data_IF_384989334374
#
_entry.id   IF_384989334374
#
_cell.length_a   1.000
_cell.length_b   1.000
_cell.length_c   1.000
_cell.angle_alpha   90.00
_cell.angle_beta   90.00
_cell.angle_gamma   90.00
#
_symmetry.space_group_name_H-M   'P 1'
#
loop_
_entity.id
_entity.type
_entity.pdbx_description
1 polymer ?
#
# COMPACT_ATOMS: atom_id res chain seq x y z
N UNK A 1 -19.55 31.70 -5.16
CA UNK A 1 -19.37 29.94 -4.87
C UNK A 1 -18.35 29.00 -5.75
N UNK A 2 -16.98 29.02 -4.67
CA UNK A 2 -16.31 28.24 -5.20
C UNK A 2 -16.33 26.85 -4.94
N UNK A 3 -16.46 25.92 -5.62
CA UNK A 3 -16.42 24.44 -5.69
C UNK A 3 -15.08 23.54 -4.87
N UNK A 4 -14.76 23.65 -3.58
CA UNK A 4 -13.90 22.64 -3.03
C UNK A 4 -13.36 21.46 -3.37
N UNK A 5 -13.53 21.23 -4.53
CA UNK A 5 -12.60 19.81 -4.80
C UNK A 5 -11.44 19.22 -3.73
N UNK A 6 -12.06 18.97 -2.95
CA UNK A 6 -11.36 17.54 -2.34
C UNK A 6 -10.71 16.78 -2.78
N UNK A 7 -9.28 15.97 -2.67
CA UNK A 7 -8.87 14.80 -3.72
C UNK A 7 -9.37 13.33 -2.87
N UNK A 8 -10.55 13.29 -3.80
CA UNK A 8 -10.10 11.79 -3.32
C UNK A 8 -9.53 10.73 -3.41
N UNK A 9 -9.10 10.03 -2.46
CA UNK A 9 -8.53 8.71 -2.92
C UNK A 9 -8.96 7.83 -4.05
N UNK A 10 -8.38 7.92 -5.42
CA UNK A 10 -8.81 7.05 -6.23
C UNK A 10 -8.15 5.55 -6.25
N UNK A 11 -8.75 4.68 -5.81
CA UNK A 11 -8.33 3.29 -5.69
C UNK A 11 -8.84 2.85 -7.09
N UNK A 12 -7.85 2.37 -7.62
CA UNK A 12 -7.93 1.76 -9.03
C UNK A 12 -7.79 -0.35 -8.35
N UNK A 13 -9.22 -0.75 -8.44
CA UNK A 13 -8.58 -2.02 -8.23
C UNK A 13 -9.30 -2.76 -10.05
N UNK A 14 -8.15 -3.71 -10.22
CA UNK A 14 -7.98 -4.31 -11.11
C UNK A 14 -8.06 -6.02 -10.92
N UNK A 15 -9.04 -6.65 -11.40
CA UNK A 15 -9.82 -7.86 -10.85
C UNK A 15 -9.36 -8.51 -11.94
N UNK A 16 -8.27 -8.98 -12.44
CA UNK A 16 -7.92 -10.45 -13.36
C UNK A 16 -8.21 -11.76 -12.87
N UNK A 17 -8.78 -12.22 -13.09
CA UNK A 17 -9.40 -13.66 -12.84
C UNK A 17 -8.77 -14.28 -12.08
N UNK A 18 -8.99 -14.62 -10.74
CA UNK A 18 -8.19 -15.34 -10.03
C UNK A 18 -7.31 -14.64 -8.74
N UNK A 19 -7.15 -13.38 -8.73
CA UNK A 19 -6.64 -12.38 -8.36
C UNK A 19 -6.89 -11.40 -7.66
N UNK A 20 -7.68 -10.65 -6.80
CA UNK A 20 -7.76 -9.10 -6.53
C UNK A 20 -6.63 -8.34 -6.33
N UNK A 21 -6.40 -7.20 -7.30
CA UNK A 21 -5.19 -6.22 -6.82
C UNK A 21 -5.92 -5.17 -6.64
N UNK A 22 -5.64 -4.42 -5.82
CA UNK A 22 -5.95 -3.18 -5.05
C UNK A 22 -4.66 -2.33 -4.98
N UNK A 23 -4.51 -1.22 -5.53
CA UNK A 23 -3.88 0.02 -6.10
C UNK A 23 -4.40 1.15 -5.00
N UNK A 24 -3.29 1.49 -3.77
CA UNK A 24 -4.28 2.63 -3.44
C UNK A 24 -3.00 3.63 -3.12
N UNK A 25 -3.20 4.95 -3.68
CA UNK A 25 -2.20 5.80 -3.75
C UNK A 25 -2.63 6.62 -2.19
N UNK A 26 -1.63 6.57 -1.17
CA UNK A 26 -1.92 7.42 -0.37
C UNK A 26 -1.79 8.42 -0.88
N UNK A 27 -2.29 9.44 -0.74
CA UNK A 27 -1.84 11.23 -1.06
C UNK A 27 -1.14 11.88 0.15
N UNK A 28 0.08 12.72 -0.05
CA UNK A 28 0.60 12.99 1.18
C UNK A 28 -0.70 14.12 2.07
N UNK A 29 -0.43 13.73 3.32
CA UNK A 29 -1.46 15.01 4.08
C UNK A 29 -1.65 16.32 3.60
N UNK A 30 -2.14 16.71 2.83
CA UNK A 30 -2.20 17.82 2.83
C UNK A 30 -2.67 18.87 3.70
N UNK A 31 -1.83 19.04 4.74
CA UNK A 31 -2.16 20.16 5.61
C UNK A 31 -2.67 21.52 4.84
N UNK A 32 -4.52 21.38 5.25
CA UNK A 32 -5.11 22.55 5.18
C UNK A 32 -5.20 22.96 6.48
N UNK A 33 -4.50 24.01 7.16
CA UNK A 33 -4.52 24.69 8.42
C UNK A 33 -6.13 25.41 8.60
N UNK A 34 -6.53 24.74 9.09
CA UNK A 34 -7.16 25.49 10.21
C UNK A 34 -7.34 24.83 12.04
N UNK A 35 -6.88 26.08 11.90
CA UNK A 35 -6.73 26.52 13.97
C UNK A 35 -5.89 25.01 14.25
N UNK A 36 -5.63 25.29 15.69
CA UNK A 36 -4.33 24.86 16.59
C UNK A 36 -4.66 23.26 16.45
N UNK A 37 -4.92 21.89 15.92
CA UNK A 37 -5.10 21.15 15.30
C UNK A 37 -4.52 20.83 14.21
N UNK A 38 -4.02 19.50 13.72
CA UNK A 38 -2.96 19.12 12.57
C UNK A 38 -4.03 18.30 12.08
N UNK A 39 -5.41 18.80 11.31
CA UNK A 39 -6.28 18.30 10.34
C UNK A 39 -5.12 16.77 9.67
N UNK A 40 -5.82 16.13 9.42
CA UNK A 40 -4.90 14.84 8.74
C UNK A 40 -3.78 14.24 9.48
N UNK A 41 -4.32 13.38 10.14
CA UNK A 41 -3.03 12.46 10.60
C UNK A 41 -2.21 11.85 9.42
N UNK A 42 -1.21 11.29 8.91
CA UNK A 42 -0.57 10.29 7.98
C UNK A 42 -1.33 8.92 8.10
N UNK A 43 -2.18 8.79 6.82
CA UNK A 43 -3.10 7.68 6.79
C UNK A 43 -2.06 6.49 6.74
N UNK A 44 -1.03 6.01 6.57
CA UNK A 44 -0.36 5.31 6.84
C UNK A 44 0.56 4.87 8.10
N UNK A 45 -0.12 6.00 9.08
CA UNK A 45 -0.02 5.59 10.54
C UNK A 45 -1.23 4.97 11.13
N UNK A 46 -2.28 5.18 11.03
CA UNK A 46 -3.88 5.15 11.22
C UNK A 46 -4.28 3.87 11.42
N UNK A 47 -3.97 2.69 10.61
CA UNK A 47 -4.05 1.08 10.84
C UNK A 47 -4.06 0.85 12.21
N UNK A 48 -5.24 -0.57 12.31
CA UNK A 48 -5.12 -0.63 13.48
C UNK A 48 -4.52 -1.88 14.08
N UNK A 49 -3.19 -2.78 13.29
CA UNK A 49 -2.06 -3.53 13.98
C UNK A 49 -0.79 -2.58 14.56
N UNK A 50 -1.14 -2.85 15.75
CA UNK A 50 0.36 -2.35 16.72
C UNK A 50 0.55 -0.82 16.53
N UNK A 51 -0.58 -0.01 16.59
CA UNK A 51 -0.99 1.21 16.27
C UNK A 51 -0.59 1.65 17.92
N UNK A 52 0.15 3.18 17.62
CA UNK A 52 0.38 3.99 18.73
C UNK A 52 0.12 5.16 18.42
N UNK A 53 -0.44 5.91 19.36
CA UNK A 53 -0.50 7.47 19.20
C UNK A 53 1.10 8.24 18.89
N UNK A 54 1.15 8.87 17.88
CA UNK A 54 2.27 9.11 17.02
C UNK A 54 2.38 11.52 17.00
N UNK A 55 3.09 11.68 17.41
CA UNK A 55 3.00 13.30 17.13
C UNK A 55 4.13 13.61 15.85
N UNK A 56 3.67 14.82 15.52
CA UNK A 56 4.78 15.62 14.29
C UNK A 56 3.97 15.63 12.63
N UNK A 57 4.99 15.14 12.31
CA UNK A 57 5.01 15.05 10.50
C UNK A 57 4.41 13.52 11.06
N UNK A 58 4.24 12.58 11.94
CA UNK A 58 3.90 10.96 11.59
C UNK A 58 2.58 10.97 12.45
N UNK A 59 1.80 12.05 12.27
CA UNK A 59 0.39 12.13 13.31
C UNK A 59 -0.09 10.89 12.86
N UNK A 60 -0.76 10.20 13.96
CA UNK A 60 -1.27 8.54 13.96
C UNK A 60 -3.06 8.71 14.07
N UNK A 61 -3.18 10.23 14.28
CA UNK A 61 -4.41 10.37 14.88
C UNK A 61 -5.30 9.94 16.52
N UNK A 62 -6.26 10.33 16.86
CA UNK A 62 -6.29 10.34 18.56
C UNK A 62 -6.72 8.56 18.48
N UNK A 63 -6.63 7.60 17.47
CA UNK A 63 -7.07 6.61 17.77
C UNK A 63 -6.48 5.88 16.59
N UNK A 64 -6.58 4.22 16.32
CA UNK A 64 -6.92 3.55 15.44
C UNK A 64 -7.71 3.67 14.43
N UNK A 65 -7.70 4.10 13.28
CA UNK A 65 -9.14 4.05 12.27
C UNK A 65 -9.82 5.41 12.54
N UNK A 66 -9.08 6.60 13.09
CA UNK A 66 -9.91 7.58 12.90
C UNK A 66 -9.91 8.48 12.15
N UNK A 67 -8.94 7.91 11.22
CA UNK A 67 -9.51 8.58 9.76
C UNK A 67 -10.58 8.02 8.69
N UNK A 68 -11.34 8.58 8.40
CA UNK A 68 -12.35 7.96 7.11
C UNK A 68 -11.88 7.53 6.20
N UNK A 69 -10.72 7.25 5.60
CA UNK A 69 -10.02 7.37 4.39
C UNK A 69 -9.48 5.70 4.91
N UNK A 70 -8.73 5.41 5.53
CA UNK A 70 -7.93 4.50 6.57
C UNK A 70 -9.33 3.44 6.99
N UNK A 71 -10.41 4.08 7.32
CA UNK A 71 -11.80 2.99 7.58
C UNK A 71 -12.07 2.32 6.02
N UNK A 72 -12.24 3.42 5.10
CA UNK A 72 -12.37 3.02 4.21
C UNK A 72 -11.92 1.76 3.36
N UNK A 73 -10.51 1.64 3.24
CA UNK A 73 -9.37 1.32 2.92
C UNK A 73 -9.71 -0.09 3.92
N UNK A 74 -9.84 -0.50 5.03
CA UNK A 74 -9.80 -1.81 5.92
C UNK A 74 -11.10 -2.30 5.44
N UNK A 75 -11.97 -1.43 5.18
CA UNK A 75 -13.54 -2.27 5.07
C UNK A 75 -13.37 -2.59 3.45
N UNK A 76 -13.10 -2.02 2.19
CA UNK A 76 -12.86 -2.39 0.71
C UNK A 76 -11.65 -3.67 1.03
N UNK A 77 -10.54 -3.74 1.54
CA UNK A 77 -9.62 -4.68 1.64
C UNK A 77 -10.17 -5.86 2.17
N UNK A 78 -10.91 -6.25 3.38
CA UNK A 78 -11.73 -6.71 4.10
C UNK A 78 -12.85 -7.63 3.15
N UNK A 79 -13.40 -6.75 2.33
CA UNK A 79 -14.49 -7.33 1.59
C UNK A 79 -14.13 -8.15 0.55
N UNK A 80 -12.65 -7.25 -0.15
CA UNK A 80 -11.82 -7.69 -1.27
C UNK A 80 -11.43 -9.43 -1.25
N UNK A 81 -10.45 -8.90 -0.21
CA UNK A 81 -9.53 -10.13 0.50
C UNK A 81 -8.35 -10.01 -0.48
N UNK A 82 -7.97 -9.19 -0.87
CA UNK A 82 -7.10 -9.87 -2.10
C UNK A 82 -5.71 -10.62 -2.02
N UNK A 83 -5.16 -11.11 -2.83
CA UNK A 83 -4.23 -11.98 -2.90
C UNK A 83 -2.80 -10.87 -2.84
N UNK A 84 -2.88 -9.75 -3.88
CA UNK A 84 -1.62 -8.70 -3.63
C UNK A 84 -2.27 -7.41 -3.64
N UNK A 85 -1.77 -6.80 -2.40
CA UNK A 85 -2.05 -5.22 -2.56
C UNK A 85 -0.93 -4.16 -2.68
N UNK A 86 -0.85 -3.26 -3.49
CA UNK A 86 0.37 -2.63 -3.62
C UNK A 86 0.14 -0.83 -3.03
N UNK A 87 0.83 -0.40 -2.51
CA UNK A 87 0.63 0.88 -1.60
C UNK A 87 1.46 2.05 -2.10
N UNK A 88 1.08 3.10 -3.14
CA UNK A 88 2.09 4.00 -3.72
C UNK A 88 1.89 5.07 -2.88
N UNK A 89 3.45 5.37 -2.47
CA UNK A 89 4.13 6.51 -1.80
C UNK A 89 4.64 6.91 -3.12
N UNK A 90 5.47 8.52 -2.68
CA UNK A 90 6.59 8.79 -2.98
C UNK A 90 6.85 9.91 -1.58
N UNK A 91 8.57 10.11 -2.30
CA UNK A 91 9.03 10.82 -3.18
C UNK A 91 10.12 9.54 -3.95
N UNK A 92 10.53 8.77 -3.16
CA UNK A 92 12.05 7.91 -2.70
C UNK A 92 12.67 7.09 -4.10
N UNK A 93 11.65 6.60 -5.15
CA UNK A 93 11.89 5.81 -6.32
C UNK A 93 12.78 4.55 -5.72
N UNK A 94 12.15 3.81 -4.66
CA UNK A 94 12.50 1.99 -4.45
C UNK A 94 11.12 1.73 -4.03
N UNK A 95 11.50 0.46 -4.31
CA UNK A 95 10.40 -0.75 -3.91
C UNK A 95 10.63 -1.27 -2.48
N UNK A 96 9.89 -0.85 -1.60
CA UNK A 96 10.30 -1.03 0.08
C UNK A 96 9.94 -2.53 0.35
N UNK A 97 10.77 -3.21 0.84
CA UNK A 97 10.73 -4.75 1.74
C UNK A 97 10.11 -4.14 2.99
N UNK A 98 8.48 -4.41 2.34
CA UNK A 98 7.62 -3.59 3.65
C UNK A 98 7.16 -4.77 4.45
N UNK A 99 7.26 -6.03 4.43
CA UNK A 99 7.17 -7.20 5.25
C UNK A 99 6.08 -7.82 4.80
N UNK A 100 5.69 -7.99 3.23
CA UNK A 100 4.91 -9.20 2.56
C UNK A 100 5.82 -9.82 2.36
N UNK A 101 5.26 -10.85 1.56
CA UNK A 101 6.05 -11.84 0.51
C UNK A 101 7.41 -11.17 0.12
N UNK A 102 8.99 -11.35 0.68
CA UNK A 102 9.91 -11.21 -0.18
C UNK A 102 10.13 -11.58 -1.73
N UNK A 103 9.59 -12.80 -2.16
CA UNK A 103 10.04 -13.00 -3.34
C UNK A 103 9.19 -12.38 -4.57
N UNK A 104 7.51 -11.79 -4.37
CA UNK A 104 6.73 -10.91 -4.75
C UNK A 104 7.56 -9.66 -4.32
N UNK A 105 8.28 -9.11 -3.45
CA UNK A 105 8.68 -7.72 -3.78
C UNK A 105 10.12 -7.59 -4.35
N UNK A 106 10.33 -8.79 -4.72
CA UNK A 106 11.96 -8.82 -5.28
C UNK A 106 11.32 -8.79 -6.61
N UNK A 107 10.90 -9.69 -7.10
CA UNK A 107 10.09 -9.71 -8.38
C UNK A 107 9.68 -8.48 -8.83
N UNK A 108 8.70 -8.00 -8.36
CA UNK A 108 8.31 -6.54 -8.60
C UNK A 108 9.34 -5.64 -9.30
N UNK A 109 9.99 -5.39 -7.84
CA UNK A 109 11.09 -4.04 -8.01
C UNK A 109 11.98 -4.70 -9.37
N UNK A 110 12.10 -5.97 -9.47
CA UNK A 110 12.90 -6.45 -11.03
C UNK A 110 12.41 -5.77 -12.11
N UNK A 111 10.95 -6.12 -12.29
CA UNK A 111 10.33 -5.66 -13.45
C UNK A 111 9.80 -4.79 -13.90
N UNK A 112 10.04 -3.46 -12.52
CA UNK A 112 9.87 -1.87 -12.34
C UNK A 112 11.16 -1.19 -12.58
N UNK A 113 12.26 -1.91 -12.86
CA UNK A 113 13.96 -1.33 -12.14
C UNK A 113 14.11 -0.47 -11.33
N UNK A 114 13.60 -0.68 -10.56
CA UNK A 114 13.53 0.30 -9.32
C UNK A 114 14.31 -0.57 -8.03
N UNK A 115 15.57 0.04 -7.10
CA UNK A 115 16.04 -0.67 -6.17
C UNK A 115 14.66 -1.69 -4.92
N UNK A 116 15.71 -2.59 -4.47
CA UNK A 116 14.95 -2.52 -3.16
C UNK A 116 15.35 -3.08 -2.35
N UNK A 117 14.71 -2.42 -1.21
CA UNK A 117 15.01 -1.29 -0.15
C UNK A 117 14.51 -1.33 1.14
N UNK A 118 15.02 -1.39 2.55
CA UNK A 118 14.55 -1.99 3.53
C UNK A 118 14.22 -0.26 4.55
N UNK A 119 13.09 0.48 3.93
CA UNK A 119 12.75 1.30 5.02
C UNK A 119 12.07 1.47 6.41
N UNK A 120 12.38 2.46 7.23
CA UNK A 120 11.84 2.32 8.34
C UNK A 120 10.60 2.06 8.77
N UNK A 121 10.10 0.89 9.70
CA UNK A 121 8.99 0.87 9.98
C UNK A 121 8.02 1.34 11.22
N UNK A 122 6.83 2.13 10.92
CA UNK A 122 6.19 2.55 11.71
C UNK A 122 4.65 1.89 12.38
N UNK A 123 4.32 2.14 13.44
CA UNK A 123 3.62 1.43 13.49
C UNK A 123 2.41 1.70 12.87
N UNK A 124 1.29 1.18 13.68
CA UNK A 124 -0.34 1.75 12.32
C UNK A 124 -0.11 1.80 10.79
N UNK A 125 1.20 0.96 9.76
CA UNK A 125 1.09 1.19 8.96
C UNK A 125 0.24 -0.14 8.33
N UNK A 126 -0.20 0.59 6.83
CA UNK A 126 -1.18 -0.27 6.28
C UNK A 126 -0.97 -1.57 5.71
N UNK A 127 0.66 -1.62 5.14
CA UNK A 127 0.82 -2.89 4.76
C UNK A 127 1.05 -3.64 5.89
N UNK A 128 1.50 -3.33 7.36
CA UNK A 128 1.88 -4.02 8.24
C UNK A 128 0.51 -4.84 8.98
N UNK A 129 -0.71 -3.87 9.34
CA UNK A 129 -2.01 -4.26 9.27
C UNK A 129 -2.34 -5.51 8.16
N UNK A 130 -2.47 -5.44 7.07
CA UNK A 130 -3.00 -6.43 5.84
C UNK A 130 -1.97 -7.91 6.36
N UNK A 131 -0.60 -7.68 6.26
CA UNK A 131 0.24 -8.92 6.10
C UNK A 131 0.03 -9.62 7.60
N UNK A 132 -0.43 -8.78 8.62
CA UNK A 132 -0.86 -9.51 9.74
C UNK A 132 -2.46 -10.26 9.78
N UNK A 133 -2.88 -9.61 9.49
CA UNK A 133 -4.62 -10.15 9.55
C UNK A 133 -4.92 -10.70 7.90
N UNK A 134 -4.64 -10.98 7.14
CA UNK A 134 -4.60 -11.09 5.83
C UNK A 134 -3.42 -12.09 5.03
N UNK A 135 -3.92 -13.22 4.40
CA UNK A 135 -2.89 -14.51 3.96
C UNK A 135 -2.00 -14.34 2.59
N UNK A 136 -3.20 -13.07 1.84
CA UNK A 136 -2.44 -11.98 1.09
C UNK A 136 -1.15 -11.37 1.33
N UNK A 137 -0.78 -10.90 0.10
CA UNK A 137 0.58 -9.91 0.36
C UNK A 137 0.15 -8.69 0.31
N UNK A 138 1.01 -7.96 1.18
CA UNK A 138 1.19 -6.06 1.00
C UNK A 138 2.43 -5.45 1.00
N UNK A 139 2.56 -4.42 0.06
CA UNK A 139 3.84 -4.03 0.40
C UNK A 139 3.69 -2.60 -0.58
N UNK A 140 5.08 -1.92 -0.35
CA UNK A 140 5.02 -0.08 -0.66
C UNK A 140 5.90 -0.39 -1.59
N UNK A 141 5.41 0.72 -2.93
CA UNK A 141 5.95 1.16 -4.41
C UNK A 141 6.03 2.76 -3.94
N UNK A 142 7.54 3.65 -3.64
CA UNK A 142 7.67 4.52 -2.86
C UNK A 142 8.36 5.16 -4.55
N UNK A 143 7.07 5.97 -5.73
CA UNK A 143 7.65 6.33 -6.83
C UNK A 143 8.86 7.81 -6.79
N UNK A 144 9.25 7.59 -7.69
CA UNK A 144 9.93 8.88 -7.50
C UNK A 144 9.78 10.32 -7.58
N UNK A 145 10.15 11.21 -7.15
CA UNK A 145 9.50 12.61 -7.27
C UNK A 145 8.68 13.29 -8.27
N UNK A 146 9.47 12.30 -9.99
CA UNK A 146 8.87 12.99 -10.82
C UNK A 146 8.62 11.54 -11.84
N UNK A 147 7.36 11.20 -11.78
CA UNK A 147 7.20 9.68 -12.50
C UNK A 147 6.97 9.72 -14.09
N UNK A 148 8.17 9.62 -14.65
CA UNK A 148 8.12 9.35 -16.18
C UNK A 148 6.93 8.46 -16.93
N UNK A 149 6.43 8.62 -17.96
CA UNK A 149 5.48 7.97 -18.84
C UNK A 149 6.01 6.32 -18.93
N UNK A 150 7.43 6.35 -18.81
CA UNK A 150 7.95 5.08 -19.20
C UNK A 150 7.88 4.27 -18.18
N UNK A 151 8.12 5.04 -16.88
CA UNK A 151 7.93 4.06 -15.54
C UNK A 151 6.34 3.91 -14.95
N UNK A 152 4.81 4.64 -15.56
CA UNK A 152 4.04 4.01 -15.51
C UNK A 152 4.04 3.00 -16.43
N UNK A 153 4.31 2.69 -17.53
CA UNK A 153 4.27 1.29 -18.62
C UNK A 153 5.35 0.39 -17.86
N UNK A 154 6.24 0.54 -17.48
CA UNK A 154 6.97 -0.73 -16.47
C UNK A 154 6.12 -1.20 -15.14
N UNK A 155 5.71 -0.39 -14.77
CA UNK A 155 4.49 -0.13 -13.73
C UNK A 155 3.31 -1.84 -13.87
N UNK A 156 2.47 -0.49 -14.85
CA UNK A 156 1.68 -1.56 -15.35
C UNK A 156 1.82 -2.29 -15.39
N UNK A 157 2.40 -3.28 -16.40
CA UNK A 157 3.23 -4.02 -17.28
C UNK A 157 3.29 -5.19 -15.76
N UNK A 158 4.14 -4.71 -15.01
CA UNK A 158 4.44 -5.30 -13.96
C UNK A 158 3.69 -5.93 -12.58
N UNK A 159 2.34 -5.22 -12.39
CA UNK A 159 1.15 -5.45 -12.12
C UNK A 159 0.34 -6.51 -12.61
N UNK A 160 0.58 -6.80 -14.05
CA UNK A 160 -0.32 -7.50 -14.77
C UNK A 160 0.64 -8.96 -14.99
N UNK A 161 1.79 -8.69 -15.09
CA UNK A 161 2.91 -10.20 -14.78
C UNK A 161 2.52 -10.84 -13.48
N UNK A 162 2.74 -10.28 -12.23
CA UNK A 162 2.56 -11.02 -11.12
C UNK A 162 1.32 -11.23 -10.74
N UNK A 163 0.16 -10.45 -11.10
CA UNK A 163 -1.41 -10.88 -10.85
C UNK A 163 -1.35 -12.64 -11.77
N UNK A 164 -1.07 -12.42 -12.84
CA UNK A 164 -0.73 -13.85 -14.13
C UNK A 164 -0.02 -14.73 -12.96
N UNK A 165 1.20 -14.42 -12.58
CA UNK A 165 2.09 -15.39 -11.40
C UNK A 165 1.27 -15.81 -10.14
N UNK A 166 0.49 -15.43 -9.06
CA UNK A 166 -0.26 -15.39 -8.19
C UNK A 166 -1.38 -16.14 -8.65
N UNK A 167 -2.24 -15.78 -9.81
CA UNK A 167 -3.51 -16.77 -10.50
C UNK A 167 -3.18 -18.18 -11.18
N UNK A 168 -1.56 -18.19 -11.41
CA UNK A 168 -1.54 -19.39 -11.60
C UNK A 168 -1.26 -21.01 -10.67
N UNK A 169 -1.95 -21.74 -10.70
CA UNK A 169 -1.98 -22.87 -9.43
C UNK A 169 -0.55 -23.52 -9.12
N UNK A 170 0.41 -23.04 -10.27
CA UNK A 170 1.76 -23.89 -9.60
C UNK A 170 2.78 -22.94 -8.54
N UNK A 171 1.91 -22.02 -8.30
CA UNK A 171 2.61 -20.86 -7.47
C UNK A 171 2.14 -21.02 -5.84
N UNK A 172 0.93 -20.97 -6.15
CA UNK A 172 0.48 -21.48 -4.45
C UNK A 172 0.57 -22.45 -3.83
N UNK A 173 1.12 -23.54 -4.66
CA UNK A 173 1.72 -25.26 -4.28
C UNK A 173 3.44 -24.37 -3.86
N UNK A 174 3.91 -23.62 -4.41
CA UNK A 174 5.27 -23.59 -4.21
C UNK A 174 5.72 -22.56 -2.56
N UNK A 175 4.52 -20.94 -2.25
CA UNK A 175 4.36 -20.64 -1.66
C UNK A 175 4.14 -21.29 -0.14
N UNK A 176 2.72 -22.11 -0.25
CA UNK A 176 2.59 -23.24 0.79
C UNK A 176 3.41 -24.06 1.37
N UNK A 177 4.53 -24.46 0.26
CA UNK A 177 5.86 -25.55 0.80
C UNK A 177 6.77 -24.69 1.82
N UNK A 178 7.25 -23.56 1.72
CA UNK A 178 7.84 -22.65 2.46
C UNK A 178 7.15 -22.47 3.19
N UNK A 179 6.11 -22.23 3.56
CA UNK A 179 5.43 -21.92 4.81
C UNK A 179 5.02 -22.67 5.76
N UNK A 180 6.06 -24.04 6.19
CA UNK A 180 5.73 -24.55 7.29
C UNK A 180 7.19 -25.51 7.85
N UNK A 181 7.26 -26.27 8.99
CA UNK A 181 7.08 -25.65 9.90
C UNK A 181 8.05 -24.72 10.80
#
# INVERSE_FOLDING_TARGET
MSQDRRPTARALALVATSVCLLAILAAPATAAQRGDRPLGGRPNRNFPYAWQHLGGLEYSGPHALSEPESRAAVELIRRVRPDLTIWFHQPFGVVDRSGGDPWVERSFAGLVGLPLVRLSRYPGSATGWQDHTLPGTAFVVELPSAVSGGLVRRTSRAILTLAGELGSPEVGAATAAVAGP
#
